data_IF_051232386706
#
_entry.id   IF_051232386706
#
_cell.length_a   1.000
_cell.length_b   1.000
_cell.length_c   1.000
_cell.angle_alpha   90.00
_cell.angle_beta   90.00
_cell.angle_gamma   90.00
#
_symmetry.space_group_name_H-M   'P 1'
#
loop_
_entity.id
_entity.type
_entity.pdbx_description
1 polymer ?
#
# COMPACT_ATOMS: atom_id res chain seq x y z
N UNK A 1 13.15 13.23 12.97
CA UNK A 1 12.12 12.84 11.77
C UNK A 1 12.03 11.12 11.19
N UNK A 2 11.09 10.53 11.38
CA UNK A 2 10.77 9.23 10.68
C UNK A 2 11.16 9.15 9.29
N UNK A 3 12.40 8.20 8.49
CA UNK A 3 13.01 8.46 8.13
C UNK A 3 11.86 8.27 6.59
N UNK A 4 11.88 8.46 5.57
CA UNK A 4 10.75 8.25 4.25
C UNK A 4 10.33 6.43 4.17
N UNK A 5 11.71 5.93 4.47
CA UNK A 5 11.22 4.16 4.39
C UNK A 5 10.49 3.87 5.52
N UNK A 6 10.55 4.56 6.51
CA UNK A 6 10.05 3.74 8.06
C UNK A 6 8.32 4.86 7.68
N UNK A 7 8.11 6.02 7.28
CA UNK A 7 6.92 6.34 7.06
C UNK A 7 5.93 5.44 6.06
N UNK A 8 6.63 5.33 5.00
CA UNK A 8 5.86 3.85 4.04
C UNK A 8 5.60 2.86 4.55
N UNK A 9 6.68 2.16 5.48
CA UNK A 9 6.48 0.58 5.99
C UNK A 9 5.14 0.74 6.65
N UNK A 10 5.13 1.97 7.96
CA UNK A 10 4.09 1.95 8.71
C UNK A 10 2.47 2.24 8.49
N UNK A 11 2.56 3.00 6.97
CA UNK A 11 1.46 3.41 6.42
C UNK A 11 0.94 2.07 5.41
N UNK A 12 2.05 1.06 5.17
CA UNK A 12 1.45 -0.18 4.47
C UNK A 12 0.93 -0.95 5.58
N UNK A 13 1.25 -0.95 7.08
CA UNK A 13 1.10 -1.87 7.65
C UNK A 13 -0.59 -1.65 8.50
N UNK A 14 -0.46 -0.53 8.64
CA UNK A 14 -1.31 0.15 9.04
C UNK A 14 -2.57 -0.02 7.97
N UNK A 15 -2.74 0.38 6.84
CA UNK A 15 -3.27 -0.01 5.74
C UNK A 15 -3.84 -1.72 5.68
N UNK A 16 -2.69 -2.66 5.89
CA UNK A 16 -3.04 -3.85 5.89
C UNK A 16 -4.06 -4.11 6.84
N UNK A 17 -3.95 -4.12 8.08
CA UNK A 17 -4.70 -3.91 9.87
C UNK A 17 -6.09 -3.39 9.13
N UNK A 18 -6.09 -2.68 8.95
CA UNK A 18 -7.45 -2.01 8.77
C UNK A 18 -8.22 -2.76 7.54
N UNK A 19 -7.67 -3.56 6.38
CA UNK A 19 -8.12 -4.47 5.51
C UNK A 19 -8.49 -5.78 6.43
N UNK A 20 -7.74 -6.16 7.40
CA UNK A 20 -7.58 -7.16 8.02
C UNK A 20 -8.90 -6.98 9.03
N UNK A 21 -9.32 -5.99 9.89
CA UNK A 21 -10.54 -5.77 10.05
C UNK A 21 -11.48 -5.92 9.43
N UNK A 22 -11.08 -5.13 8.48
CA UNK A 22 -12.75 -5.27 7.26
C UNK A 22 -13.10 -6.52 6.79
N UNK A 23 -11.86 -7.69 6.57
CA UNK A 23 -11.99 -9.17 6.38
C UNK A 23 -12.99 -9.43 7.34
N UNK A 24 -13.00 -9.58 8.79
CA UNK A 24 -13.78 -10.36 9.47
C UNK A 24 -14.45 -9.86 9.95
N UNK A 25 -15.52 -9.00 9.08
CA UNK A 25 -16.96 -8.63 9.59
C UNK A 25 -17.62 -8.93 8.53
N UNK A 26 -18.57 -9.56 9.88
CA UNK A 26 -19.58 -10.86 9.29
C UNK A 26 -21.29 -10.06 9.17
N UNK A 27 -21.98 -10.38 8.24
CA UNK A 27 -23.61 -9.90 7.83
C UNK A 27 -24.10 -8.92 8.78
N UNK A 28 -23.68 -9.87 10.39
CA UNK A 28 -24.26 -9.21 11.40
C UNK A 28 -23.75 -8.32 12.07
N UNK A 29 -22.88 -7.57 12.02
CA UNK A 29 -21.94 -6.87 13.02
C UNK A 29 -22.97 -5.55 12.57
N UNK A 30 -23.20 -4.67 13.42
CA UNK A 30 -23.41 -3.05 13.08
C UNK A 30 -22.22 -2.47 12.56
N UNK A 31 -22.69 -1.49 11.51
CA UNK A 31 -21.73 -0.41 10.47
C UNK A 31 -20.72 0.22 11.78
N UNK A 32 -21.25 0.61 12.76
CA UNK A 32 -20.40 1.37 13.70
C UNK A 32 -19.24 0.85 14.23
N UNK A 33 -19.46 0.11 14.93
CA UNK A 33 -17.85 -1.28 15.18
C UNK A 33 -17.99 -2.15 14.52
N UNK A 34 -18.29 -3.22 13.55
CA UNK A 34 -17.51 -3.55 12.48
C UNK A 34 -16.74 -3.05 11.19
N UNK A 35 -17.26 -1.62 10.86
CA UNK A 35 -16.82 -1.15 9.21
C UNK A 35 -16.15 -0.06 9.76
N UNK A 36 -16.64 0.63 10.51
CA UNK A 36 -16.35 2.02 10.30
C UNK A 36 -15.01 2.09 11.39
N UNK A 37 -14.01 1.21 12.42
CA UNK A 37 -13.02 1.34 12.54
C UNK A 37 -12.09 0.91 11.75
N UNK A 38 -12.52 0.06 10.60
CA UNK A 38 -11.49 -0.47 9.54
C UNK A 38 -11.40 0.74 8.88
N UNK A 39 -12.46 1.19 8.35
CA UNK A 39 -12.27 2.42 7.33
C UNK A 39 -11.04 3.42 7.73
N UNK A 40 -11.74 3.84 8.75
CA UNK A 40 -10.90 4.47 9.26
C UNK A 40 -9.65 4.78 9.13
N UNK A 41 -9.14 3.47 10.06
CA UNK A 41 -7.92 2.66 9.96
C UNK A 41 -7.01 3.11 8.07
N UNK A 42 -7.55 2.15 7.26
CA UNK A 42 -7.64 2.35 6.31
C UNK A 42 -7.38 3.79 5.44
N UNK A 43 -8.36 4.83 5.87
CA UNK A 43 -7.74 5.89 5.37
C UNK A 43 -6.87 6.42 6.32
N UNK A 44 -6.32 6.24 7.41
CA UNK A 44 -5.00 7.01 7.74
C UNK A 44 -4.04 6.14 7.77
N UNK A 45 -4.00 5.34 7.19
CA UNK A 45 -2.68 4.36 6.84
C UNK A 45 -2.69 4.81 5.15
N UNK A 46 -3.59 4.89 4.51
CA UNK A 46 -3.37 5.88 3.40
C UNK A 46 -3.22 6.92 3.32
N UNK A 47 -3.74 7.98 3.81
CA UNK A 47 -3.60 9.24 4.19
C UNK A 47 -1.73 9.63 4.81
N UNK A 48 -1.07 9.03 4.92
CA UNK A 48 0.31 8.80 5.58
C UNK A 48 0.97 8.71 4.30
N UNK A 49 0.77 7.20 3.80
CA UNK A 49 1.40 7.04 2.82
C UNK A 49 1.05 7.46 1.36
N UNK A 50 0.24 8.09 0.77
CA UNK A 50 -0.08 8.81 -0.85
C UNK A 50 0.70 10.09 -0.86
N UNK A 51 1.03 10.73 -0.02
CA UNK A 51 1.93 11.98 -0.12
C UNK A 51 3.80 11.53 0.01
N UNK A 52 4.23 10.42 0.67
CA UNK A 52 4.73 9.58 1.32
C UNK A 52 5.45 9.05 0.02
N UNK A 53 4.25 8.35 -0.74
CA UNK A 53 4.80 7.71 -2.18
C UNK A 53 4.88 8.92 -3.46
N UNK A 54 4.36 9.55 -3.28
CA UNK A 54 4.42 10.47 -4.09
C UNK A 54 5.90 11.37 -4.38
N UNK A 55 6.38 11.51 -2.66
CA UNK A 55 8.02 11.94 -2.82
C UNK A 55 8.79 10.84 -3.31
N UNK A 56 8.11 9.48 -3.11
CA UNK A 56 9.55 8.58 -3.23
C UNK A 56 9.95 8.27 -4.55
N UNK A 57 8.41 8.39 -5.02
CA UNK A 57 8.57 7.89 -6.77
C UNK A 57 9.15 9.06 -7.79
N UNK A 58 9.18 10.10 -6.95
CA UNK A 58 10.34 11.39 -8.00
C UNK A 58 11.51 11.63 -7.61
N UNK A 59 11.72 10.89 -6.32
CA UNK A 59 13.19 11.27 -5.46
C UNK A 59 14.07 10.51 -6.77
N UNK A 60 15.13 11.77 -6.56
CA UNK A 60 16.02 11.10 -7.79
C UNK A 60 16.22 11.48 -8.83
N UNK A 61 15.21 12.07 -9.51
CA UNK A 61 14.80 12.58 -10.58
C UNK A 61 15.50 14.18 -11.16
N UNK A 62 16.60 14.32 -12.00
CA UNK A 62 17.19 15.88 -12.27
C UNK A 62 15.98 16.65 -12.85
N UNK A 63 16.02 17.64 -12.43
CA UNK A 63 14.76 18.80 -11.84
C UNK A 63 14.42 18.60 -13.90
N UNK A 64 15.05 18.69 -14.76
CA UNK A 64 14.47 18.82 -16.14
C UNK A 64 13.81 17.68 -16.40
N UNK A 65 14.04 16.47 -15.81
CA UNK A 65 13.24 15.03 -15.83
C UNK A 65 12.08 14.73 -14.95
N UNK A 66 11.98 16.05 -13.80
CA UNK A 66 10.87 15.71 -12.94
C UNK A 66 9.19 15.63 -13.81
N UNK A 67 9.26 16.15 -14.52
CA UNK A 67 7.83 15.94 -15.32
C UNK A 67 7.59 14.44 -15.93
N UNK A 68 8.70 13.85 -16.50
CA UNK A 68 8.97 12.61 -17.25
C UNK A 68 8.75 11.90 -15.83
N UNK A 69 9.11 11.75 -14.72
CA UNK A 69 9.20 10.74 -13.57
C UNK A 69 7.70 11.33 -12.56
N UNK A 70 7.70 12.34 -12.75
CA UNK A 70 5.37 12.36 -12.35
C UNK A 70 4.84 11.80 -13.42
N UNK A 71 4.72 11.73 -14.81
CA UNK A 71 4.02 11.31 -15.65
C UNK A 71 4.26 9.44 -15.89
N UNK A 72 5.30 8.86 -15.63
CA UNK A 72 5.71 7.56 -15.24
C UNK A 72 4.97 7.14 -13.76
N UNK A 73 5.34 7.80 -13.13
CA UNK A 73 4.68 7.34 -11.73
C UNK A 73 2.78 7.37 -12.25
N UNK A 74 2.01 8.57 -12.37
CA UNK A 74 0.93 8.46 -12.64
C UNK A 74 0.64 7.44 -13.74
N UNK A 75 0.80 7.06 -14.50
CA UNK A 75 0.50 6.09 -15.59
C UNK A 75 0.98 4.81 -14.67
N UNK A 76 1.52 4.54 -14.21
CA UNK A 76 2.19 2.98 -13.69
C UNK A 76 0.60 3.61 -12.44
N UNK A 77 0.54 4.35 -11.60
CA UNK A 77 -0.55 4.35 -10.60
C UNK A 77 -1.74 3.64 -11.35
N UNK A 78 -1.98 4.05 -12.46
CA UNK A 78 -3.14 3.94 -12.80
C UNK A 78 -3.39 2.46 -13.63
N UNK A 79 -2.08 1.66 -14.34
CA UNK A 79 -1.90 0.85 -14.83
C UNK A 79 -1.92 -0.24 -13.51
N UNK A 80 -1.80 -0.20 -12.75
CA UNK A 80 -1.47 -0.57 -11.26
C UNK A 80 -2.61 -1.17 -10.76
N UNK A 81 -3.09 0.24 -10.28
CA UNK A 81 -4.73 0.13 -10.00
C UNK A 81 -5.95 -0.78 -9.98
N UNK A 82 -6.04 -0.44 -11.90
CA UNK A 82 -6.78 -0.93 -12.78
C UNK A 82 -6.43 -2.90 -12.78
N UNK A 83 -5.42 -2.75 -12.77
CA UNK A 83 -5.11 -4.20 -12.93
C UNK A 83 -5.27 -5.01 -11.72
N UNK A 84 -5.10 -4.42 -10.26
CA UNK A 84 -4.74 -4.60 -8.98
C UNK A 84 -6.35 -5.08 -9.14
N UNK A 85 -7.36 -4.16 -9.09
CA UNK A 85 -8.83 -4.12 -8.96
C UNK A 85 -9.06 -5.02 -9.94
N UNK A 86 -8.83 -5.36 -11.29
CA UNK A 86 -9.34 -6.75 -12.11
C UNK A 86 -9.20 -8.07 -11.38
N UNK A 87 -7.63 -8.18 -10.89
CA UNK A 87 -7.58 -9.00 -10.10
C UNK A 87 -8.30 -9.53 -9.31
N UNK A 88 -8.24 -8.56 -8.36
CA UNK A 88 -9.16 -8.91 -6.90
C UNK A 88 -10.88 -8.66 -7.02
N UNK A 89 -11.44 -8.32 -8.27
CA UNK A 89 -12.62 -8.68 -8.51
C UNK A 89 -13.05 -9.89 -8.79
N UNK A 90 -11.99 -10.63 -9.98
CA UNK A 90 -11.93 -11.63 -10.78
C UNK A 90 -12.06 -12.90 -9.35
N UNK A 91 -11.04 -12.60 -8.36
CA UNK A 91 -11.13 -13.38 -7.42
C UNK A 91 -12.50 -13.35 -6.94
N UNK A 92 -12.73 -12.43 -6.32
CA UNK A 92 -13.89 -12.40 -5.34
C UNK A 92 -15.13 -12.50 -6.34
N UNK A 93 -15.45 -12.52 -7.15
CA UNK A 93 -16.50 -13.56 -8.51
C UNK A 93 -16.32 -14.62 -8.04
N UNK A 94 -15.07 -15.26 -8.52
CA UNK A 94 -14.82 -16.80 -8.84
C UNK A 94 -15.38 -17.74 -7.28
N UNK A 95 -15.01 -16.83 -6.19
CA UNK A 95 -15.57 -16.97 -4.69
C UNK A 95 -16.87 -17.16 -4.77
N UNK A 96 -17.48 -15.95 -4.90
CA UNK A 96 -18.83 -15.62 -4.71
C UNK A 96 -19.81 -17.13 -5.58
N UNK A 97 -19.55 -17.51 -6.89
CA UNK A 97 -19.99 -18.20 -7.22
C UNK A 97 -19.99 -19.50 -7.16
N UNK A 98 -18.51 -19.88 -6.75
CA UNK A 98 -18.29 -21.49 -5.88
C UNK A 98 -18.95 -21.65 -5.33
N UNK A 99 -19.39 -20.42 -4.26
CA UNK A 99 -19.92 -20.46 -2.77
C UNK A 99 -21.63 -20.46 -2.86
N UNK A 100 -22.33 -20.01 -3.82
CA UNK A 100 -23.59 -19.45 -3.80
C UNK A 100 -24.79 -20.53 -3.71
N UNK A 101 -24.49 -21.64 -4.61
CA UNK A 101 -25.36 -22.49 -4.54
C UNK A 101 -25.43 -23.43 -3.07
N UNK A 102 -24.47 -23.19 -2.44
CA UNK A 102 -24.19 -24.21 -1.09
C UNK A 102 -24.59 -23.08 0.57
N UNK A 103 -24.04 -22.15 0.30
CA UNK A 103 -24.50 -20.75 1.31
C UNK A 103 -25.14 -19.79 1.13
N UNK A 104 -26.14 -19.77 0.19
CA UNK A 104 -26.63 -18.36 -0.69
C UNK A 104 -26.09 -17.51 -0.90
N UNK A 105 -26.64 -16.71 -1.95
CA UNK A 105 -25.73 -15.47 -2.89
C UNK A 105 -25.55 -14.35 -1.51
N UNK A 106 -26.11 -14.14 -0.58
CA UNK A 106 -25.72 -13.06 0.39
C UNK A 106 -24.11 -13.44 0.98
N UNK A 107 -24.37 -14.89 1.33
CA UNK A 107 -23.10 -15.11 2.52
C UNK A 107 -22.11 -15.21 1.67
N UNK A 108 -22.50 -16.12 0.42
CA UNK A 108 -21.25 -16.10 -0.79
C UNK A 108 -20.49 -14.76 -1.22
N UNK A 109 -21.25 -14.08 -1.22
CA UNK A 109 -20.58 -12.61 -1.41
C UNK A 109 -19.94 -12.19 -0.62
N UNK A 110 -19.94 -12.04 0.31
CA UNK A 110 -19.30 -12.03 2.25
C UNK A 110 -18.15 -12.50 2.07
N UNK A 111 -18.28 -13.66 2.05
CA UNK A 111 -17.30 -14.55 2.15
C UNK A 111 -15.66 -14.26 1.05
N UNK A 112 -16.36 -13.96 -0.24
CA UNK A 112 -15.44 -13.63 -1.45
C UNK A 112 -14.82 -12.67 -1.31
N UNK A 113 -16.04 -11.24 -0.45
CA UNK A 113 -15.03 -9.98 0.10
C UNK A 113 -14.33 -10.27 0.76
N UNK A 114 -14.71 -11.20 1.90
CA UNK A 114 -13.48 -10.86 3.30
C UNK A 114 -12.11 -11.95 2.54
N UNK A 115 -11.94 -12.88 1.61
CA UNK A 115 -11.05 -13.19 1.00
C UNK A 115 -10.38 -12.38 0.30
N UNK A 116 -11.16 -11.63 -0.61
CA UNK A 116 -10.39 -10.51 -0.87
C UNK A 116 -9.99 -9.69 -0.67
N UNK A 117 -10.27 -9.33 0.70
CA UNK A 117 -9.91 -8.33 1.82
C UNK A 117 -8.26 -8.53 2.75
N UNK A 118 -8.57 -9.98 2.62
CA UNK A 118 -7.34 -10.60 3.08
C UNK A 118 -6.31 -11.11 2.22
N UNK A 119 -6.44 -11.28 0.81
CA UNK A 119 -5.09 -10.96 -0.23
C UNK A 119 -4.89 -9.69 -0.22
N UNK A 120 -5.90 -9.22 -0.39
CA UNK A 120 -5.42 -7.56 -0.72
C UNK A 120 -4.12 -6.87 1.04
N UNK A 121 -4.87 -7.48 1.86
CA UNK A 121 -3.77 -6.76 3.09
C UNK A 121 -2.37 -7.84 2.80
N UNK A 122 -2.15 -8.42 2.35
CA UNK A 122 -1.39 -9.64 1.72
C UNK A 122 -0.20 -9.04 1.44
N UNK A 123 -1.14 -8.72 0.22
CA UNK A 123 -0.28 -7.95 -1.07
C UNK A 123 0.34 -6.50 -0.37
N UNK A 124 -0.51 -5.48 0.65
CA UNK A 124 0.39 -4.51 1.23
C UNK A 124 1.22 -4.82 2.08
N UNK A 125 0.92 -6.30 3.08
CA UNK A 125 2.23 -6.52 3.81
C UNK A 125 3.65 -7.04 2.77
N UNK A 126 3.68 -7.50 1.82
CA UNK A 126 4.44 -7.80 0.53
C UNK A 126 5.01 -6.70 -0.01
N UNK A 127 4.09 -5.44 -0.16
CA UNK A 127 4.30 -4.14 -0.45
C UNK A 127 5.11 -3.29 0.86
N UNK A 128 5.21 -3.42 2.08
CA UNK A 128 6.50 -3.06 2.95
C UNK A 128 7.58 -3.64 3.47
N UNK A 129 7.18 -4.92 2.79
CA UNK A 129 8.50 -5.71 2.68
C UNK A 129 9.55 -5.51 1.65
N UNK A 130 8.96 -4.81 0.03
CA UNK A 130 9.73 -4.93 -0.81
C UNK A 130 10.34 -3.56 -0.42
N UNK A 131 9.20 -2.39 0.17
CA UNK A 131 10.03 -0.77 0.58
C UNK A 131 11.04 -1.12 1.61
N UNK A 132 10.80 -1.66 2.47
CA UNK A 132 11.51 -2.12 3.72
C UNK A 132 13.43 -2.75 2.54
N UNK A 133 13.21 -3.42 1.76
CA UNK A 133 14.97 -3.60 1.77
C UNK A 133 14.84 -3.20 0.43
N UNK A 134 14.29 -2.29 -0.63
CA UNK A 134 15.01 -1.76 -1.88
C UNK A 134 15.35 -0.49 -1.10
N UNK A 135 14.35 0.09 -0.39
CA UNK A 135 14.91 1.21 0.19
C UNK A 135 16.02 1.37 1.56
N UNK A 136 16.26 0.18 2.25
CA UNK A 136 17.62 0.00 2.51
C UNK A 136 18.69 -0.09 1.61
N UNK A 137 18.41 -0.78 0.77
CA UNK A 137 19.57 -0.87 0.02
C UNK A 137 20.12 0.48 -0.50
N UNK A 138 19.35 1.24 -1.18
CA UNK A 138 19.95 2.39 -1.35
C UNK A 138 20.10 3.58 -0.66
N UNK A 139 20.09 3.55 0.83
CA UNK A 139 20.37 3.84 2.33
C UNK A 139 21.76 3.02 1.94
N UNK A 140 22.30 1.76 2.03
CA UNK A 140 23.61 1.52 2.48
C UNK A 140 24.63 2.24 0.86
N UNK A 141 24.07 2.45 0.16
CA UNK A 141 25.13 3.11 -1.45
C UNK A 141 25.56 4.41 -1.10
N UNK A 142 25.01 4.86 0.08
CA UNK A 142 25.35 6.75 0.14
C UNK A 142 26.54 6.71 1.45
N UNK A 143 27.37 5.86 1.92
CA UNK A 143 28.20 6.07 2.82
C UNK A 143 29.56 6.98 2.62
N UNK A 144 29.80 7.27 1.46
CA UNK A 144 31.08 7.65 0.62
C UNK A 144 30.97 9.03 0.07
N UNK A 145 29.85 10.15 0.30
CA UNK A 145 29.81 11.63 -0.41
C UNK A 145 30.30 12.35 0.66
N UNK A 146 29.97 12.21 1.94
CA UNK A 146 30.05 12.97 3.30
C UNK A 146 31.63 13.19 3.83
N UNK A 147 32.19 12.20 3.41
CA UNK A 147 33.47 11.48 4.17
C UNK A 147 34.26 12.32 3.54
N UNK A 148 34.07 13.23 2.60
CA UNK A 148 35.51 14.45 1.25
C UNK A 148 35.05 15.84 1.60
N UNK A 149 34.27 16.19 2.77
CA UNK A 149 34.54 17.69 3.42
C UNK A 149 35.24 17.93 5.09
N UNK A 150 36.06 17.74 4.95
CA UNK A 150 36.86 17.95 5.90
C UNK A 150 37.89 19.34 5.03
N UNK A 151 38.22 20.19 5.85
CA UNK A 151 39.33 21.33 5.49
C UNK A 151 38.83 22.25 4.14
N UNK A 152 38.12 23.38 3.93
CA UNK A 152 38.47 24.00 3.21
C UNK A 152 37.80 25.56 3.77
N UNK A 153 37.66 25.83 5.03
CA UNK A 153 37.17 26.94 5.11
C UNK A 153 38.40 27.90 6.76
N UNK A 154 39.35 27.18 6.14
CA UNK A 154 40.58 27.60 7.44
C UNK A 154 41.80 28.32 6.49
N UNK A 155 41.50 29.19 5.66
CA UNK A 155 42.69 29.77 5.15
C UNK A 155 42.25 31.43 4.70
#
# INVERSE_FOLDING_TARGET
RLGLRWTLVLAFLISAGGLLLLSGVSPNDSYALGVLPGMLVVSFGSGLGFPALAIAGVWGTDEENAGLGSAILSSVQQIGGAVGLAVLVSVATRRSEELTDSVGASRAATEGFSLTLTIAAGLLVLGAALIGVLLAKDSAAQPESNAREPSLKAV
#
